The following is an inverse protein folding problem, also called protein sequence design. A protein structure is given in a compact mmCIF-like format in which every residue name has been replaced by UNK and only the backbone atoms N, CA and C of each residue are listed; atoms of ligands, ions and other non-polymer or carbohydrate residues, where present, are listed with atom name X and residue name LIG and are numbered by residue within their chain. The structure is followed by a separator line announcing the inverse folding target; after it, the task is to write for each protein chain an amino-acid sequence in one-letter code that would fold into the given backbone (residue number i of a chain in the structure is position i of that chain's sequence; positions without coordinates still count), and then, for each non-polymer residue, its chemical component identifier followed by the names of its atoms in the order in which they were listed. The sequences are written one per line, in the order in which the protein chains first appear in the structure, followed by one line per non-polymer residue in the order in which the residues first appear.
data_IF_159714658518
#
_entry.id   IF_159714658518
#
_cell.length_a   1.000
_cell.length_b   1.000
_cell.length_c   1.000
_cell.angle_alpha   90.00
_cell.angle_beta   90.00
_cell.angle_gamma   90.00
#
_symmetry.space_group_name_H-M   'P 1'
#
loop_
_entity.id
_entity.type
_entity.pdbx_description
1 polymer ?
#
# COMPACT_ATOMS: atom_id res chain seq x y z
N UNK A 1 -23.79 18.54 -7.60
CA UNK A 1 -23.03 20.13 -8.14
C UNK A 1 -24.32 20.74 -8.58
N UNK A 2 -25.30 21.00 -9.43
CA UNK A 2 -26.24 21.78 -9.28
C UNK A 2 -27.49 22.17 -8.34
N UNK A 3 -27.50 21.10 -7.24
CA UNK A 3 -28.37 21.70 -6.24
C UNK A 3 -27.75 22.80 -5.03
N UNK A 4 -26.26 22.82 -5.20
CA UNK A 4 -25.76 23.76 -4.32
C UNK A 4 -25.22 24.88 -4.83
N UNK A 5 -25.10 25.23 -6.19
CA UNK A 5 -25.08 26.53 -6.97
C UNK A 5 -26.29 26.92 -7.36
N UNK A 6 -27.18 28.18 -6.29
CA UNK A 6 -27.79 28.61 -6.01
C UNK A 6 -28.19 29.73 -7.09
N UNK A 7 -26.92 30.17 -6.97
CA UNK A 7 -26.51 32.19 -8.00
C UNK A 7 -26.21 31.19 -9.46
N UNK A 8 -25.80 30.12 -9.39
CA UNK A 8 -25.51 29.38 -10.79
C UNK A 8 -23.95 30.13 -11.25
N UNK A 9 -23.06 30.47 -10.16
CA UNK A 9 -22.16 31.21 -10.86
C UNK A 9 -20.86 29.95 -10.82
N UNK A 10 -21.22 28.72 -10.92
CA UNK A 10 -20.54 27.73 -11.03
C UNK A 10 -19.56 27.59 -9.77
N UNK A 11 -19.85 28.24 -8.57
CA UNK A 11 -18.72 28.10 -7.35
C UNK A 11 -19.79 27.91 -6.58
N UNK A 12 -19.26 27.71 -4.54
CA UNK A 12 -20.30 27.18 -4.14
C UNK A 12 -19.62 28.00 -2.89
N UNK A 13 -20.48 29.29 -2.63
CA UNK A 13 -19.86 30.27 -1.55
C UNK A 13 -20.34 29.27 -0.16
N UNK A 14 -19.46 29.93 0.92
CA UNK A 14 -19.96 29.30 2.45
C UNK A 14 -21.65 29.61 2.60
N UNK A 15 -22.21 30.62 2.26
CA UNK A 15 -23.44 30.68 2.28
C UNK A 15 -24.37 29.53 1.67
N UNK A 16 -24.41 29.45 0.67
CA UNK A 16 -25.02 28.47 0.25
C UNK A 16 -24.62 27.00 0.38
N UNK A 17 -23.47 26.82 1.02
CA UNK A 17 -23.23 25.57 1.51
C UNK A 17 -23.85 25.23 2.66
N UNK A 18 -23.92 26.21 3.31
CA UNK A 18 -24.61 26.50 4.90
C UNK A 18 -26.23 26.40 4.61
N UNK A 19 -26.74 27.38 3.24
CA UNK A 19 -28.09 26.90 3.56
C UNK A 19 -28.79 25.67 2.79
N UNK A 20 -27.73 25.11 2.11
CA UNK A 20 -27.88 23.80 1.05
C UNK A 20 -27.74 22.85 1.84
N UNK A 21 -27.12 22.80 2.95
CA UNK A 21 -27.06 21.98 4.51
C UNK A 21 -27.89 21.93 5.24
N UNK A 22 -28.70 23.09 5.69
CA UNK A 22 -29.42 23.56 6.77
C UNK A 22 -30.90 23.01 5.93
N UNK A 23 -31.21 23.33 4.85
CA UNK A 23 -31.70 23.05 3.67
C UNK A 23 -32.23 21.09 3.77
N UNK A 24 -31.19 20.84 3.39
CA UNK A 24 -31.40 19.02 3.35
C UNK A 24 -31.62 18.61 4.98
N UNK A 25 -31.03 18.96 6.36
CA UNK A 25 -31.15 18.69 7.34
C UNK A 25 -32.63 18.97 7.88
N UNK A 26 -32.94 19.64 7.13
CA UNK A 26 -34.47 20.44 7.71
C UNK A 26 -35.32 19.29 7.24
N UNK A 27 -34.97 18.73 6.03
CA UNK A 27 -36.09 17.62 5.22
C UNK A 27 -35.55 16.44 5.68
N UNK A 28 -34.58 16.14 6.01
CA UNK A 28 -34.30 14.97 6.70
C UNK A 28 -34.60 14.26 8.46
N UNK A 29 -34.64 16.18 9.24
CA UNK A 29 -35.50 15.86 10.30
C UNK A 29 -37.07 15.95 10.23
N UNK A 30 -37.71 16.39 9.41
CA UNK A 30 -39.03 16.94 9.02
C UNK A 30 -39.17 15.42 8.30
N UNK A 31 -38.43 14.39 7.98
CA UNK A 31 -38.87 12.94 7.18
C UNK A 31 -39.21 11.82 8.67
N UNK A 32 -38.42 12.23 9.26
CA UNK A 32 -37.72 11.88 11.14
C UNK A 32 -38.91 11.92 11.57
N UNK A 33 -39.84 13.33 11.54
CA UNK A 33 -41.11 13.72 12.61
C UNK A 33 -42.35 13.11 12.18
N UNK A 34 -42.43 13.29 10.42
CA UNK A 34 -43.58 12.31 9.94
C UNK A 34 -43.76 10.96 10.00
N UNK A 35 -42.65 10.31 10.53
CA UNK A 35 -42.47 8.69 10.59
C UNK A 35 -42.28 8.39 12.20
N UNK A 36 -43.26 8.80 13.11
CA UNK A 36 -42.86 8.31 14.53
C UNK A 36 -43.28 6.99 14.32
N UNK A 37 -42.55 5.96 13.81
CA UNK A 37 -42.37 4.85 13.69
C UNK A 37 -41.34 4.12 12.38
N UNK A 38 -40.75 4.21 12.38
CA UNK A 38 -39.30 3.28 11.47
C UNK A 38 -37.96 4.22 11.08
N UNK A 39 -37.12 3.65 12.57
CA UNK A 39 -36.11 4.16 12.41
C UNK A 39 -34.98 3.25 11.48
N UNK A 40 -35.78 2.40 10.77
CA UNK A 40 -35.26 1.21 9.66
C UNK A 40 -34.85 1.73 8.76
N UNK A 41 -35.38 3.01 7.90
CA UNK A 41 -35.30 3.19 6.68
C UNK A 41 -34.06 4.23 6.40
N UNK A 42 -33.52 4.90 7.62
CA UNK A 42 -31.71 5.38 7.13
C UNK A 42 -30.82 4.78 7.62
N UNK A 43 -31.56 3.78 8.75
CA UNK A 43 -30.43 2.51 8.91
C UNK A 43 -30.38 1.67 7.52
N UNK A 44 -31.19 1.53 6.66
CA UNK A 44 -31.05 0.67 5.83
C UNK A 44 -30.64 1.24 4.48
N UNK A 45 -30.55 2.44 4.40
CA UNK A 45 -29.98 3.91 3.53
C UNK A 45 -28.45 2.94 3.30
N UNK A 46 -27.60 3.54 4.45
CA UNK A 46 -26.66 3.57 5.44
C UNK A 46 -26.22 1.83 5.14
N UNK A 47 -26.57 0.93 5.58
CA UNK A 47 -26.91 -0.44 5.47
C UNK A 47 -26.48 -1.32 4.08
N UNK A 48 -27.26 -0.18 3.30
CA UNK A 48 -27.49 -0.63 1.52
C UNK A 48 -26.28 -0.07 0.66
N UNK A 49 -25.51 1.06 1.62
CA UNK A 49 -24.57 1.75 1.08
C UNK A 49 -23.37 0.65 1.08
N UNK A 50 -23.25 0.72 2.67
CA UNK A 50 -22.34 -0.22 3.36
C UNK A 50 -22.32 -1.88 2.59
N UNK A 51 -23.45 -2.44 2.36
CA UNK A 51 -23.93 -3.88 1.82
C UNK A 51 -22.99 -3.95 0.47
N UNK A 52 -23.69 -2.68 -0.31
CA UNK A 52 -23.32 -2.29 -2.06
C UNK A 52 -21.89 -2.26 -2.12
N UNK A 53 -20.99 -1.07 -0.82
CA UNK A 53 -19.49 -1.09 -1.28
C UNK A 53 -18.89 -3.08 -0.81
N UNK A 54 -19.34 -3.09 0.49
CA UNK A 54 -19.40 -4.47 0.81
C UNK A 54 -18.98 -5.36 -0.63
N UNK A 55 -20.53 -5.93 -1.03
CA UNK A 55 -20.90 -6.48 -2.32
C UNK A 55 -19.61 -5.97 -3.48
N UNK A 56 -19.27 -4.76 -3.58
CA UNK A 56 -18.35 -4.32 -4.74
C UNK A 56 -16.47 -4.73 -4.40
N UNK A 57 -16.90 -5.04 -3.09
CA UNK A 57 -15.50 -5.33 -2.56
C UNK A 57 -15.41 -6.72 -2.87
N UNK A 58 -16.21 -7.33 -1.95
CA UNK A 58 -16.61 -8.87 -1.88
C UNK A 58 -16.38 -9.74 -4.06
N UNK A 59 -17.12 -8.88 -4.67
CA UNK A 59 -16.91 -9.35 -5.83
C UNK A 59 -15.45 -8.93 -6.43
N UNK A 60 -14.76 -8.02 -5.75
CA UNK A 60 -13.03 -7.79 -6.18
C UNK A 60 -12.28 -8.64 -5.33
N UNK A 61 -12.69 -9.12 -3.85
CA UNK A 61 -12.08 -10.51 -3.29
C UNK A 61 -12.41 -12.01 -3.83
N UNK A 62 -13.14 -12.02 -5.00
CA UNK A 62 -12.99 -13.38 -5.14
C UNK A 62 -11.39 -13.86 -5.79
N UNK A 63 -10.10 -12.93 -5.38
CA UNK A 63 -9.15 -13.17 -6.09
C UNK A 63 -7.91 -13.94 -4.84
N UNK A 64 -8.53 -14.05 -3.63
CA UNK A 64 -7.84 -15.15 -2.59
C UNK A 64 -8.40 -16.45 -2.81
N UNK A 65 -8.58 -17.31 -3.12
CA UNK A 65 -9.12 -18.70 -3.74
C UNK A 65 -8.80 -19.58 -2.52
N UNK A 66 -7.66 -18.90 -1.65
CA UNK A 66 -6.79 -19.67 -0.14
C UNK A 66 -7.65 -18.79 0.63
N UNK A 67 -8.50 -18.08 0.61
CA UNK A 67 -9.00 -17.97 1.70
C UNK A 67 -10.74 -18.38 1.54
N UNK A 68 -10.77 -18.68 0.10
CA UNK A 68 -12.65 -19.23 0.49
C UNK A 68 -12.56 -20.79 0.82
N UNK A 69 -11.34 -21.64 0.62
CA UNK A 69 -11.29 -22.78 1.87
C UNK A 69 -11.32 -22.62 3.26
N UNK A 70 -11.22 -21.38 3.68
CA UNK A 70 -11.37 -21.59 4.92
C UNK A 70 -12.92 -20.08 5.39
N UNK A 71 -13.96 -20.27 4.68
CA UNK A 71 -14.76 -20.30 5.10
C UNK A 71 -15.99 -20.94 5.12
N UNK A 72 -15.15 -22.55 5.20
CA UNK A 72 -16.49 -23.24 5.93
C UNK A 72 -16.02 -24.00 6.98
N UNK A 73 -15.67 -23.35 8.45
CA UNK A 73 -14.90 -23.61 9.44
C UNK A 73 -16.03 -22.75 10.78
N UNK A 74 -16.73 -23.38 11.18
CA UNK A 74 -17.71 -22.73 12.18
C UNK A 74 -16.88 -22.04 13.45
N UNK A 75 -17.82 -21.13 14.27
CA UNK A 75 -17.64 -19.74 14.88
C UNK A 75 -16.19 -19.41 14.51
N UNK A 76 -16.70 -17.56 14.45
CA UNK A 76 -15.87 -16.44 14.21
C UNK A 76 -14.51 -16.57 14.80
N UNK A 77 -14.47 -16.93 16.35
CA UNK A 77 -13.53 -17.33 17.19
C UNK A 77 -12.53 -18.00 17.10
N UNK A 78 -12.87 -19.01 15.92
CA UNK A 78 -12.08 -20.40 15.90
C UNK A 78 -10.92 -20.05 14.31
N UNK A 79 -11.57 -19.48 13.47
CA UNK A 79 -11.25 -18.33 12.39
C UNK A 79 -9.70 -17.57 12.88
N UNK A 80 -10.54 -16.60 14.16
CA UNK A 80 -9.40 -15.35 14.45
C UNK A 80 -8.54 -16.27 15.50
N UNK A 81 -8.73 -17.39 16.42
CA UNK A 81 -7.44 -18.01 16.96
C UNK A 81 -6.61 -18.70 15.71
N UNK A 82 -7.20 -19.40 14.53
CA UNK A 82 -5.98 -20.16 14.22
C UNK A 82 -5.37 -18.86 12.99
N UNK A 83 -5.81 -17.69 13.00
CA UNK A 83 -5.38 -16.75 11.95
C UNK A 83 -3.88 -16.17 12.68
N UNK A 84 -4.30 -15.79 14.16
CA UNK A 84 -3.26 -15.87 15.39
C UNK A 84 -1.83 -16.58 15.38
N UNK A 85 -2.46 -18.12 15.49
CA UNK A 85 -1.81 -19.58 15.04
C UNK A 85 -0.89 -19.09 13.96
N UNK A 86 -1.06 -18.77 12.62
CA UNK A 86 -0.62 -19.10 11.75
C UNK A 86 0.40 -17.63 11.72
N UNK A 87 -0.22 -16.54 12.27
CA UNK A 87 1.05 -15.76 12.18
C UNK A 87 2.24 -15.59 13.12
N UNK A 88 1.96 -16.22 14.28
CA UNK A 88 3.18 -16.66 15.34
C UNK A 88 3.69 -17.78 15.24
N UNK A 89 2.96 -18.91 13.97
CA UNK A 89 4.14 -19.75 13.16
C UNK A 89 4.92 -19.26 12.40
N UNK A 90 4.46 -18.30 11.18
CA UNK A 90 4.84 -18.04 10.32
C UNK A 90 6.12 -16.57 10.76
N UNK A 91 5.94 -16.18 11.59
CA UNK A 91 7.08 -15.01 12.69
C UNK A 91 7.90 -15.91 13.11
N UNK A 92 7.75 -16.91 13.94
CA UNK A 92 8.60 -17.77 14.13
C UNK A 92 9.33 -19.03 13.08
N UNK A 93 8.82 -18.89 11.61
CA UNK A 93 9.64 -19.63 10.91
C UNK A 93 10.38 -18.47 10.32
N UNK A 94 10.14 -17.58 10.31
CA UNK A 94 10.74 -15.97 9.79
C UNK A 94 11.90 -15.91 10.37
N UNK A 95 11.79 -15.59 11.57
CA UNK A 95 13.06 -15.69 12.63
C UNK A 95 13.63 -16.81 12.79
N UNK A 96 13.72 -18.10 12.85
CA UNK A 96 14.63 -19.23 12.61
C UNK A 96 15.72 -19.03 11.16
N UNK A 97 14.87 -18.70 10.29
CA UNK A 97 15.29 -18.38 8.87
C UNK A 97 16.28 -17.31 8.51
N UNK A 98 16.02 -16.30 9.36
CA UNK A 98 16.90 -14.87 9.12
C UNK A 98 18.37 -14.61 9.14
N UNK A 99 18.58 -15.54 10.25
CA UNK A 99 19.98 -15.54 10.65
C UNK A 99 21.22 -16.75 9.61
N UNK A 100 20.18 -17.61 8.78
CA UNK A 100 20.96 -18.48 7.94
C UNK A 100 20.79 -17.88 6.31
N UNK A 101 19.79 -16.60 6.27
CA UNK A 101 19.81 -16.29 5.39
C UNK A 101 20.54 -15.44 5.08
N UNK A 102 21.06 -14.23 6.20
CA UNK A 102 22.02 -13.35 6.13
C UNK A 102 23.43 -13.76 5.93
N UNK A 103 23.81 -15.66 6.44
CA UNK A 103 24.80 -15.79 6.61
C UNK A 103 24.62 -16.87 4.98
N UNK A 104 24.21 -16.63 4.40
CA UNK A 104 24.31 -17.51 3.19
C UNK A 104 24.32 -16.45 1.98
N UNK A 105 24.15 -15.05 2.12
CA UNK A 105 24.17 -13.48 1.52
C UNK A 105 25.60 -13.54 2.02
N UNK A 106 26.61 -13.07 2.80
CA UNK A 106 27.61 -13.11 3.08
C UNK A 106 28.80 -14.21 2.56
N UNK A 107 28.31 -15.40 2.76
CA UNK A 107 28.54 -16.67 1.78
C UNK A 107 29.05 -16.22 0.37
N UNK A 108 27.87 -15.97 -0.36
CA UNK A 108 27.75 -15.48 -1.63
C UNK A 108 28.31 -14.21 -2.06
N UNK A 109 28.74 -13.19 -1.01
CA UNK A 109 29.17 -11.92 -1.67
C UNK A 109 30.70 -12.67 -1.85
N UNK A 110 31.39 -13.19 -0.43
CA UNK A 110 32.67 -14.15 -0.60
C UNK A 110 33.16 -14.59 -1.98
N UNK A 111 32.01 -15.33 -2.17
CA UNK A 111 32.19 -16.29 -3.58
C UNK A 111 32.44 -15.58 -4.62
N UNK A 112 31.39 -14.12 -4.88
CA UNK A 112 31.26 -13.82 -6.15
C UNK A 112 32.08 -12.34 -6.08
N UNK A 113 32.37 -11.89 -4.64
CA UNK A 113 33.42 -10.63 -4.70
C UNK A 113 32.46 -9.30 -5.06
N UNK A 114 31.07 -9.72 -5.00
CA UNK A 114 29.95 -8.65 -5.39
C UNK A 114 29.45 -8.01 -3.72
N UNK A 115 29.70 -6.81 -3.09
CA UNK A 115 29.00 -6.92 -1.74
C UNK A 115 27.49 -7.08 -1.17
N UNK A 116 27.44 -7.63 -0.40
CA UNK A 116 26.43 -8.29 0.45
C UNK A 116 25.21 -7.15 0.44
N UNK A 117 25.50 -5.71 0.20
CA UNK A 117 24.32 -5.49 -0.17
C UNK A 117 23.72 -5.13 -1.47
N UNK A 118 24.42 -5.03 -2.05
CA UNK A 118 23.63 -5.28 -3.23
C UNK A 118 22.97 -6.56 -3.93
N UNK A 119 23.55 -7.68 -3.20
CA UNK A 119 22.66 -9.18 -3.68
C UNK A 119 20.99 -8.54 -2.33
N UNK A 120 21.72 -8.70 -1.66
CA UNK A 120 20.33 -8.18 -0.21
C UNK A 120 19.13 -7.26 -1.22
N UNK A 121 19.54 -5.90 -1.83
CA UNK A 121 19.13 -5.14 -2.78
C UNK A 121 18.10 -5.46 -3.71
N UNK A 122 18.89 -6.59 -4.06
CA UNK A 122 17.77 -7.50 -5.10
C UNK A 122 16.97 -8.27 -4.72
N UNK A 123 17.94 -8.82 -4.03
CA UNK A 123 16.97 -10.71 -3.62
C UNK A 123 16.19 -9.93 -2.92
N UNK A 124 15.93 -9.30 -1.22
CA UNK A 124 15.23 -9.24 -0.78
C UNK A 124 13.88 -8.46 -1.12
N UNK A 125 13.91 -7.18 -2.10
CA UNK A 125 12.64 -6.67 -2.51
C UNK A 125 11.87 -7.55 -3.41
N UNK A 126 12.60 -8.63 -3.99
CA UNK A 126 12.39 -9.74 -4.97
C UNK A 126 11.08 -10.56 -4.31
N UNK A 127 11.92 -11.32 -3.18
CA UNK A 127 11.52 -12.09 -2.05
C UNK A 127 9.99 -11.62 -1.15
N UNK A 128 10.29 -10.64 -1.36
CA UNK A 128 9.29 -10.06 0.08
C UNK A 128 8.33 -9.45 -0.82
N UNK A 129 8.07 -8.74 -2.25
CA UNK A 129 7.13 -8.17 -2.75
C UNK A 129 6.15 -8.88 -3.77
N UNK A 130 7.21 -10.05 -4.07
CA UNK A 130 6.82 -10.87 -5.41
C UNK A 130 5.05 -10.99 -5.25
N UNK A 131 4.50 -11.82 -4.03
CA UNK A 131 3.17 -11.91 -3.78
C UNK A 131 2.49 -11.09 -3.69
N UNK A 132 2.86 -9.73 -3.16
CA UNK A 132 1.82 -8.47 -3.77
C UNK A 132 2.10 -8.13 -4.80
N UNK A 133 3.08 -8.40 -5.76
CA UNK A 133 3.45 -7.97 -7.30
C UNK A 133 2.57 -8.80 -8.56
N UNK A 134 2.49 -10.32 -7.92
CA UNK A 134 1.07 -11.56 -8.51
C UNK A 134 0.04 -11.06 -8.43
N UNK A 135 -0.66 -10.76 -6.94
CA UNK A 135 -2.01 -10.73 -6.81
C UNK A 135 -2.50 -9.26 -7.44
N UNK A 136 -1.77 -7.78 -7.64
CA UNK A 136 -1.91 -7.17 -7.89
C UNK A 136 -1.83 -7.19 -9.62
N UNK A 137 -0.97 -7.47 -10.55
CA UNK A 137 -1.06 -8.35 -11.43
C UNK A 137 -2.33 -9.07 -11.67
N UNK A 138 -2.86 -9.91 -10.99
CA UNK A 138 -4.01 -10.99 -11.33
C UNK A 138 -5.06 -9.74 -11.39
N UNK A 139 -5.19 -8.59 -10.29
CA UNK A 139 -6.25 -8.01 -10.07
C UNK A 139 -6.31 -7.16 -10.92
N UNK A 140 -5.26 -6.32 -11.75
CA UNK A 140 -5.79 -5.52 -12.79
C UNK A 140 -5.89 -6.17 -13.98
N UNK A 141 -5.85 -7.79 -14.12
CA UNK A 141 -6.12 -8.24 -15.28
C UNK A 141 -7.62 -8.54 -15.31
N UNK A 142 -8.33 -8.03 -14.36
CA UNK A 142 -9.92 -8.81 -14.48
C UNK A 142 -10.64 -7.47 -14.64
N UNK A 143 -10.59 -6.41 -15.67
CA UNK A 143 -11.00 -5.66 -16.70
C UNK A 143 -12.12 -4.72 -16.15
N UNK A 144 -11.58 -3.98 -14.81
CA UNK A 144 -12.79 -3.37 -14.32
C UNK A 144 -12.05 -1.43 -14.13
N UNK A 145 -12.24 -0.65 -14.56
CA UNK A 145 -11.58 0.36 -14.54
C UNK A 145 -11.48 1.18 -13.30
N UNK A 146 -12.54 0.60 -12.21
CA UNK A 146 -12.66 1.01 -10.79
C UNK A 146 -11.81 0.18 -9.86
N UNK A 147 -11.91 -0.78 -10.59
CA UNK A 147 -10.16 -2.01 -9.81
C UNK A 147 -9.26 -1.64 -9.58
N UNK A 148 -9.18 -0.87 -11.12
CA UNK A 148 -7.24 -0.91 -11.09
C UNK A 148 -7.40 0.91 -10.03
N UNK A 149 -8.20 1.35 -10.47
CA UNK A 149 -7.34 2.38 -9.09
C UNK A 149 -7.85 2.14 -7.87
N UNK A 150 -8.59 1.25 -7.49
CA UNK A 150 -8.52 0.85 -6.05
C UNK A 150 -7.25 0.31 -5.52
N UNK A 151 -6.98 -0.72 -6.44
CA UNK A 151 -5.65 -1.57 -6.37
C UNK A 151 -4.35 -0.26 -6.68
N UNK A 152 -4.53 0.43 -7.48
CA UNK A 152 -3.38 1.38 -7.32
C UNK A 152 -3.36 2.45 -5.73
N UNK A 153 -4.26 2.74 -5.58
CA UNK A 153 -4.69 3.00 -3.67
C UNK A 153 -4.54 2.06 -2.79
N UNK A 154 -4.39 0.96 -2.95
CA UNK A 154 -3.87 -0.10 -1.81
C UNK A 154 -2.45 -0.34 -1.98
N UNK A 155 -1.73 -0.93 -3.62
CA UNK A 155 -0.42 -0.99 -3.48
C UNK A 155 -0.09 0.71 -3.15
N UNK A 156 -0.42 1.38 -3.57
CA UNK A 156 0.61 2.73 -2.94
C UNK A 156 0.34 3.10 -1.17
N UNK A 157 -1.00 2.29 -0.88
CA UNK A 157 -0.61 2.47 0.50
C UNK A 157 0.28 1.81 0.91
N UNK A 158 0.16 0.16 0.60
CA UNK A 158 1.25 -1.03 1.26
C UNK A 158 2.34 -0.59 1.27
N UNK A 159 2.87 0.05 0.34
CA UNK A 159 4.05 -0.17 -0.12
C UNK A 159 4.63 1.45 0.56
N UNK A 160 3.98 2.01 0.79
CA UNK A 160 4.41 3.30 1.98
C UNK A 160 4.62 2.82 3.40
N UNK A 161 3.25 2.49 3.82
CA UNK A 161 3.13 1.75 5.10
C UNK A 161 4.22 0.93 5.53
N UNK A 162 4.65 -0.34 4.89
CA UNK A 162 5.96 -0.86 4.81
C UNK A 162 7.15 0.13 4.77
N UNK A 163 7.59 0.70 3.96
CA UNK A 163 8.64 1.46 4.07
C UNK A 163 8.85 2.18 4.99
N UNK A 164 7.80 2.94 6.23
CA UNK A 164 7.72 4.26 6.74
C UNK A 164 7.71 3.23 8.06
N UNK A 165 7.18 1.81 8.11
CA UNK A 165 7.15 1.65 9.43
C UNK A 165 8.59 0.23 9.47
N UNK A 166 8.68 0.37 8.30
CA UNK A 166 10.83 -0.51 8.60
C UNK A 166 11.12 0.42 9.01
N UNK A 167 11.80 1.37 8.05
CA UNK A 167 12.20 2.60 8.38
C UNK A 167 12.55 3.04 9.69
N UNK A 168 11.16 3.03 10.61
CA UNK A 168 11.22 3.51 12.04
C UNK A 168 11.71 2.75 12.70
N UNK A 169 11.06 1.04 12.72
CA UNK A 169 11.87 0.11 13.64
C UNK A 169 13.33 -0.07 13.55
N UNK A 170 13.67 0.06 12.07
CA UNK A 170 15.30 -0.65 11.61
C UNK A 170 15.82 0.69 12.25
N UNK A 171 15.66 2.64 12.23
CA UNK A 171 16.00 3.75 12.74
C UNK A 171 15.71 3.51 14.63
N UNK A 172 15.15 2.98 14.93
CA UNK A 172 14.76 2.80 16.37
C UNK A 172 16.10 1.89 16.95
N UNK A 173 15.97 0.46 16.34
CA UNK A 173 17.31 -0.47 16.87
C UNK A 173 18.39 0.27 16.51
N UNK A 174 18.65 0.60 15.60
CA UNK A 174 20.31 1.41 15.29
C UNK A 174 20.26 2.45 16.45
N UNK A 175 19.10 3.26 16.95
CA UNK A 175 19.80 4.13 17.81
C UNK A 175 19.26 3.60 19.19
N UNK A 176 18.91 2.57 19.61
CA UNK A 176 18.59 2.23 21.00
C UNK A 176 20.34 0.85 21.11
N UNK A 177 20.67 0.49 20.20
CA UNK A 177 21.82 -0.27 20.15
C UNK A 177 23.24 0.36 19.56
N UNK A 178 23.25 1.68 19.35
CA UNK A 178 24.18 2.61 19.32
C UNK A 178 24.84 2.61 18.35
N UNK A 179 24.50 1.81 17.03
CA UNK A 179 25.41 1.52 16.00
C UNK A 179 25.73 2.71 15.12
N UNK A 180 26.94 2.92 14.61
CA UNK A 180 26.88 3.94 13.57
C UNK A 180 26.78 3.95 12.35
N UNK A 181 26.19 5.06 11.95
CA UNK A 181 25.98 4.84 10.50
C UNK A 181 26.38 5.29 9.59
N UNK A 182 27.17 3.96 8.78
CA UNK A 182 27.96 3.99 7.68
C UNK A 182 27.58 3.98 6.68
N UNK A 183 25.84 4.11 6.05
CA UNK A 183 25.63 3.49 4.69
C UNK A 183 25.01 5.05 4.15
N UNK A 184 26.04 6.05 4.06
CA UNK A 184 25.16 6.97 3.26
C UNK A 184 25.57 7.29 1.83
N UNK A 185 26.65 6.89 0.98
CA UNK A 185 26.36 6.65 -0.03
C UNK A 185 24.97 6.36 -0.62
N UNK A 186 24.31 4.61 -0.29
CA UNK A 186 23.69 4.23 -1.20
C UNK A 186 22.09 4.80 -0.36
N UNK A 187 21.93 5.31 0.80
CA UNK A 187 20.67 6.03 1.20
C UNK A 187 20.70 7.53 0.71
N UNK A 188 21.25 8.04 0.36
CA UNK A 188 21.61 9.03 -0.60
C UNK A 188 20.73 9.08 -2.24
N UNK A 189 21.76 7.48 -2.42
CA UNK A 189 21.44 7.62 -3.99
C UNK A 189 19.61 7.07 -4.18
N UNK A 190 19.21 6.74 -3.14
CA UNK A 190 18.09 5.97 -2.99
C UNK A 190 17.21 7.15 -2.63
N UNK A 191 17.63 7.82 -2.29
CA UNK A 191 16.39 9.15 -1.98
C UNK A 191 16.67 10.54 -3.13
N UNK A 192 17.93 10.29 -4.15
CA UNK A 192 17.47 10.82 -5.09
C UNK A 192 16.30 10.38 -6.07
N UNK A 193 16.31 8.91 -6.38
CA UNK A 193 15.69 8.06 -7.13
C UNK A 193 14.55 8.31 -6.85
N UNK A 194 14.20 8.11 -5.45
CA UNK A 194 12.81 8.53 -4.66
C UNK A 194 12.07 10.07 -5.21
N UNK A 195 13.34 11.08 -5.17
CA UNK A 195 12.42 12.71 -5.64
C UNK A 195 12.53 12.35 -6.59
N UNK A 196 13.27 11.89 -7.45
CA UNK A 196 12.81 12.07 -9.05
C UNK A 196 11.41 11.32 -9.59
N UNK A 197 11.64 10.30 -9.49
CA UNK A 197 10.35 9.45 -9.45
C UNK A 197 9.18 10.06 -8.72
N UNK A 198 9.18 10.52 -7.29
CA UNK A 198 8.18 11.37 -6.16
C UNK A 198 7.47 12.80 -7.26
N UNK A 199 8.83 13.37 -8.05
CA UNK A 199 8.90 14.64 -9.10
C UNK A 199 7.79 14.26 -10.08
N UNK A 200 8.77 13.16 -10.84
CA UNK A 200 7.76 12.99 -11.95
C UNK A 200 6.38 12.19 -12.17
N UNK A 201 6.06 11.74 -11.06
CA UNK A 201 4.46 10.88 -10.91
C UNK A 201 3.81 12.62 -10.26
N UNK A 202 4.44 12.99 -9.44
CA UNK A 202 3.54 14.15 -9.12
C UNK A 202 2.82 15.48 -10.31
N UNK A 203 3.97 15.39 -11.22
CA UNK A 203 3.48 15.97 -12.95
C UNK A 203 2.22 15.04 -13.28
N UNK A 204 2.53 14.10 -13.34
CA UNK A 204 1.74 13.51 -14.06
C UNK A 204 0.85 12.99 -13.54
N UNK A 205 -0.66 12.94 -14.03
CA UNK A 205 -2.09 12.27 -13.69
C UNK A 205 -2.57 11.21 -14.63
N UNK A 206 -2.03 11.11 -15.76
CA UNK A 206 -2.08 9.74 -16.49
C UNK A 206 -0.48 8.92 -16.82
N UNK A 207 -0.47 7.53 -15.95
CA UNK A 207 0.06 6.78 -16.36
C UNK A 207 0.62 5.91 -18.18
N UNK A 208 0.51 6.37 -18.42
CA UNK A 208 0.56 5.21 -19.75
C UNK A 208 1.74 4.13 -19.65
N UNK A 209 1.84 2.64 -20.05
CA UNK A 209 2.87 1.62 -20.28
C UNK A 209 4.16 1.74 -20.09
N UNK A 210 4.68 2.95 -21.04
CA UNK A 210 5.89 3.57 -21.34
C UNK A 210 6.37 3.82 -19.82
N UNK A 211 5.32 4.51 -19.07
CA UNK A 211 5.84 4.79 -17.54
C UNK A 211 6.31 3.99 -16.79
N UNK A 212 6.18 2.83 -16.71
CA UNK A 212 6.40 1.48 -15.83
C UNK A 212 7.72 0.82 -16.61
N UNK A 213 7.93 1.27 -18.08
CA UNK A 213 9.60 1.24 -18.67
C UNK A 213 10.31 1.79 -18.31
N UNK A 214 10.09 3.11 -17.80
CA UNK A 214 10.84 3.76 -17.33
C UNK A 214 10.90 3.72 -15.87
N UNK A 215 10.43 3.24 -15.43
CA UNK A 215 10.43 2.66 -13.56
C UNK A 215 11.28 1.61 -13.57
N UNK A 216 11.20 0.49 -14.46
CA UNK A 216 11.87 -0.27 -14.68
C UNK A 216 12.99 -0.48 -15.10
N UNK A 217 13.72 0.46 -16.07
CA UNK A 217 15.05 1.03 -16.39
C UNK A 217 15.88 2.12 -15.10
N UNK A 218 15.01 2.34 -14.14
CA UNK A 218 15.00 3.16 -13.33
C UNK A 218 16.27 2.39 -12.25
N UNK A 219 15.82 1.16 -12.07
CA UNK A 219 16.29 0.19 -11.10
C UNK A 219 17.80 -0.24 -11.69
N UNK A 220 18.32 -0.85 -12.81
CA UNK A 220 19.29 -1.39 -13.03
C UNK A 220 20.30 -0.01 -12.90
N UNK A 221 19.74 1.38 -13.30
CA UNK A 221 20.69 2.35 -13.11
C UNK A 221 21.23 2.51 -11.91
N UNK A 222 20.19 2.67 -10.70
CA UNK A 222 20.20 3.36 -9.39
C UNK A 222 21.69 2.26 -8.76
N UNK A 223 21.02 0.79 -9.48
CA UNK A 223 22.80 0.01 -9.11
C UNK A 223 23.69 0.32 -9.73
N UNK A 224 23.85 0.77 -10.95
CA UNK A 224 24.66 1.19 -11.87
C UNK A 224 25.34 2.27 -10.32
N UNK A 225 24.59 3.29 -10.33
CA UNK A 225 24.98 4.71 -9.96
C UNK A 225 25.79 4.21 -8.36
N UNK A 226 25.11 2.96 -7.79
CA UNK A 226 25.83 3.13 -6.23
C UNK A 226 27.12 2.03 -7.53
N UNK A 227 27.13 1.17 -7.96
CA UNK A 227 28.61 0.73 -8.06
C UNK A 227 29.75 1.57 -8.59
N UNK A 228 29.46 2.59 -9.54
CA UNK A 228 30.09 3.43 -9.76
C UNK A 228 30.30 4.55 -8.00
N UNK A 229 29.74 4.89 -7.37
CA UNK A 229 29.71 5.54 -6.13
C UNK A 229 30.31 4.93 -5.12
N UNK A 230 30.53 3.88 -5.27
CA UNK A 230 31.06 3.08 -4.33
C UNK A 230 32.14 2.48 -4.72
N UNK A 231 32.37 2.10 -6.11
CA UNK A 231 34.08 1.54 -6.63
C UNK A 231 34.52 2.55 -7.31
N UNK A 232 34.42 3.48 -8.01
CA UNK A 232 34.99 4.47 -8.72
C UNK A 232 35.13 5.76 -7.72
N UNK A 233 34.49 6.21 -6.74
CA UNK A 233 34.74 7.46 -5.97
C UNK A 233 34.92 7.14 -4.43
N UNK A 234 34.91 5.57 -4.15
CA UNK A 234 35.32 5.44 -2.89
C UNK A 234 34.72 5.97 -1.61
N UNK A 235 33.11 6.25 -2.20
CA UNK A 235 32.38 6.79 -0.95
C UNK A 235 31.71 5.74 -0.24
N UNK A 236 31.98 5.59 1.30
CA UNK A 236 31.08 4.70 2.13
C UNK A 236 30.68 5.46 2.92
#
# INVERSE_FOLDING_TARGET
MRDFDTSLDGQIDETEFVNCISKWLKRATRIRTASSGHGSHTLRFLNAFHQDTERELDLLDVGDESEKELKDAGDSRWTSIKAVLLLLLGTLIAAAFADPLVDAVDNFSDATGIPAFFISFIVLPLATNSSEAVSAIIFASRDKRKTTSLTFSELYGSATMNNVLCLSVFLALVYIRGLTWDFSSEMLVIIIVCVVMGCFASFRTHFPLWTALVALLLYPFSLALIYVLDYVLGWS
#
